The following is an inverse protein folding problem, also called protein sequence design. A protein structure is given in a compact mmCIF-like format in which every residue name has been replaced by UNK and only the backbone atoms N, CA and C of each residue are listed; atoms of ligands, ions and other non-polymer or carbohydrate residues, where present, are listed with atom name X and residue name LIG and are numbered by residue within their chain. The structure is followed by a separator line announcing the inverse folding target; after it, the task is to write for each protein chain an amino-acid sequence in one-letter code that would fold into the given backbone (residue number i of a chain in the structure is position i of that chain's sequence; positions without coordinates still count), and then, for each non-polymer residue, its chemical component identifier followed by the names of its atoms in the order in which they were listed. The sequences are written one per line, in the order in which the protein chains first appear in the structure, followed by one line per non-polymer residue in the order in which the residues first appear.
data_IF_318863930907
#
_entry.id   IF_318863930907
#
_cell.length_a   1.000
_cell.length_b   1.000
_cell.length_c   1.000
_cell.angle_alpha   90.00
_cell.angle_beta   90.00
_cell.angle_gamma   90.00
#
_symmetry.space_group_name_H-M   'P 1'
#
loop_
_entity.id
_entity.type
_entity.pdbx_description
1 polymer ?
#
# COMPACT_ATOMS: atom_id res chain seq x y z
N UNK A 1 1.81 19.06 4.90
CA UNK A 1 1.86 17.73 4.31
C UNK A 1 1.39 16.67 4.83
N UNK A 2 1.16 15.88 4.12
CA UNK A 2 -0.26 14.70 3.43
C UNK A 2 0.63 13.47 4.82
N UNK A 3 1.52 13.27 5.58
CA UNK A 3 2.07 12.84 6.11
C UNK A 3 1.66 13.10 7.51
N UNK A 4 1.84 14.48 7.83
CA UNK A 4 1.40 14.89 8.73
C UNK A 4 -0.09 14.78 9.09
N UNK A 5 -0.72 15.29 8.22
CA UNK A 5 -2.31 14.85 8.10
C UNK A 5 -2.77 13.78 8.44
N UNK A 6 -2.39 12.38 7.85
CA UNK A 6 -2.75 11.28 8.14
C UNK A 6 -2.06 10.61 9.74
N UNK A 7 -1.02 11.22 10.32
CA UNK A 7 -0.27 11.08 11.38
C UNK A 7 -1.24 11.71 12.87
N UNK A 8 -1.88 12.52 12.37
CA UNK A 8 -2.99 13.23 13.19
C UNK A 8 -2.12 14.19 14.36
N UNK A 9 -0.84 14.27 13.97
CA UNK A 9 0.38 15.07 15.15
C UNK A 9 0.81 15.64 14.08
N UNK A 10 1.66 16.57 14.42
CA UNK A 10 2.78 17.33 13.84
C UNK A 10 4.23 16.91 13.95
N UNK A 11 4.08 15.47 13.30
CA UNK A 11 5.48 14.21 13.78
C UNK A 11 6.28 14.77 12.51
N UNK A 12 6.27 15.94 11.58
CA UNK A 12 7.32 16.03 10.93
C UNK A 12 7.41 17.84 10.73
N UNK A 13 8.40 18.00 10.95
CA UNK A 13 8.97 19.44 10.58
C UNK A 13 9.38 19.23 9.15
N UNK A 14 8.21 19.56 8.15
CA UNK A 14 8.61 19.70 7.06
C UNK A 14 8.65 20.84 6.34
N UNK A 15 9.96 21.68 6.02
CA UNK A 15 9.88 22.93 5.18
C UNK A 15 9.08 22.60 3.92
N UNK A 16 8.76 23.85 3.36
CA UNK A 16 7.62 24.31 2.43
C UNK A 16 8.17 24.09 0.90
N UNK A 17 9.65 23.34 0.87
CA UNK A 17 10.78 23.66 -0.13
C UNK A 17 10.31 21.95 -0.83
N UNK A 18 9.62 22.32 -1.78
CA UNK A 18 9.63 21.16 -3.20
C UNK A 18 11.21 20.62 -2.96
N UNK A 19 11.42 18.91 -3.07
CA UNK A 19 12.47 18.60 -3.49
C UNK A 19 13.39 18.67 -1.70
N UNK A 20 12.93 19.09 -0.81
CA UNK A 20 14.02 18.65 0.68
C UNK A 20 14.29 17.02 0.92
N UNK A 21 12.58 15.70 1.05
CA UNK A 21 13.31 14.99 1.34
C UNK A 21 14.31 14.33 0.79
N UNK A 22 15.92 14.45 1.05
CA UNK A 22 17.07 13.88 0.30
C UNK A 22 17.09 12.41 1.08
N UNK A 23 16.56 12.26 1.90
CA UNK A 23 16.22 10.46 2.77
C UNK A 23 14.81 10.13 2.72
N UNK A 24 14.96 8.70 2.64
CA UNK A 24 13.76 7.89 2.46
C UNK A 24 13.04 8.27 4.36
N UNK A 25 12.05 9.41 4.26
CA UNK A 25 11.34 9.48 5.30
C UNK A 25 10.16 7.80 5.71
N UNK A 26 10.73 7.02 6.74
CA UNK A 26 10.31 6.19 7.34
C UNK A 26 9.24 6.72 8.66
N UNK A 27 8.05 6.59 8.41
CA UNK A 27 7.18 7.30 9.52
C UNK A 27 6.13 6.40 10.04
N UNK A 28 5.82 5.41 11.52
CA UNK A 28 5.49 4.51 11.89
C UNK A 28 3.84 5.43 12.28
N UNK A 29 2.75 5.17 11.58
CA UNK A 29 1.17 5.93 11.74
C UNK A 29 0.37 5.02 13.03
N UNK A 30 -0.58 4.82 13.23
CA UNK A 30 -1.25 4.49 13.84
C UNK A 30 -2.87 4.83 12.95
N UNK A 31 -3.73 4.38 12.69
CA UNK A 31 -5.21 4.92 12.32
C UNK A 31 -5.53 3.67 12.50
N UNK A 32 -6.87 4.33 13.41
CA UNK A 32 -7.92 3.53 14.12
C UNK A 32 -6.99 1.96 14.67
N UNK A 33 -6.05 2.23 15.11
CA UNK A 33 -5.59 0.92 16.04
C UNK A 33 -4.71 0.13 14.48
N UNK A 34 -5.13 0.18 13.55
CA UNK A 34 -4.29 -0.18 12.31
C UNK A 34 -2.68 0.21 12.29
N UNK A 35 -1.94 -0.08 12.40
CA UNK A 35 0.01 0.14 12.13
C UNK A 35 -0.42 0.27 10.73
N UNK A 36 0.55 1.08 10.12
CA UNK A 36 0.98 2.21 8.77
C UNK A 36 2.49 2.50 9.17
N UNK A 37 3.55 1.65 8.12
CA UNK A 37 4.19 2.16 7.47
C UNK A 37 4.24 2.72 6.76
N UNK A 38 4.60 4.37 6.39
CA UNK A 38 4.84 5.34 5.30
C UNK A 38 5.91 5.78 5.44
N UNK A 39 6.51 5.64 3.87
CA UNK A 39 7.97 5.99 3.37
C UNK A 39 7.51 6.91 2.43
N UNK A 40 7.97 8.19 2.78
CA UNK A 40 8.18 9.39 1.57
C UNK A 40 9.35 8.86 1.04
N UNK A 41 9.27 8.49 -0.64
CA UNK A 41 10.29 8.46 -1.30
C UNK A 41 11.07 9.64 -1.49
N UNK A 42 12.06 9.73 -1.55
CA UNK A 42 12.77 10.83 -2.19
C UNK A 42 12.04 10.99 -3.68
N UNK A 43 11.36 12.68 -4.36
CA UNK A 43 10.88 12.66 -4.95
C UNK A 43 11.47 11.86 -6.28
N UNK A 44 10.54 10.89 -7.07
CA UNK A 44 11.20 10.54 -7.95
C UNK A 44 11.36 11.47 -9.34
N UNK A 45 12.18 11.83 -9.58
CA UNK A 45 12.86 12.80 -10.92
C UNK A 45 13.98 12.51 -11.57
N UNK A 46 13.75 12.80 -12.94
CA UNK A 46 14.88 12.39 -13.40
C UNK A 46 16.44 12.90 -12.53
N UNK A 47 17.46 12.14 -12.00
CA UNK A 47 18.62 12.52 -11.38
C UNK A 47 19.23 13.44 -12.24
N UNK A 48 20.15 14.62 -11.80
CA UNK A 48 21.21 15.52 -12.18
C UNK A 48 22.68 15.00 -11.76
N UNK A 49 22.71 14.37 -10.85
CA UNK A 49 23.73 13.77 -9.90
C UNK A 49 23.44 12.38 -9.24
N UNK A 50 24.82 11.72 -9.15
CA UNK A 50 25.02 10.08 -8.73
C UNK A 50 24.42 9.95 -7.54
N UNK A 51 24.15 10.73 -6.67
CA UNK A 51 23.86 11.01 -5.48
C UNK A 51 22.36 10.89 -5.28
N UNK A 52 21.58 11.74 -6.11
CA UNK A 52 19.94 11.45 -6.74
C UNK A 52 19.66 9.84 -7.36
N UNK A 53 20.87 10.00 -8.19
CA UNK A 53 20.51 8.38 -8.81
C UNK A 53 20.59 7.40 -7.68
N UNK A 54 21.42 6.84 -6.99
CA UNK A 54 20.87 6.06 -5.61
C UNK A 54 19.64 6.54 -4.85
N UNK A 55 19.21 7.55 -4.58
CA UNK A 55 18.46 7.94 -3.84
C UNK A 55 16.88 7.24 -4.38
N UNK A 56 17.06 7.49 -6.13
CA UNK A 56 15.62 6.68 -7.02
C UNK A 56 16.10 5.30 -7.19
N UNK A 57 17.28 4.80 -6.98
CA UNK A 57 17.22 3.16 -6.77
C UNK A 57 16.85 2.65 -4.91
N UNK A 58 16.74 3.14 -4.56
CA UNK A 58 16.08 3.11 -2.81
C UNK A 58 15.01 3.16 -2.67
N UNK A 59 14.32 4.49 -3.90
CA UNK A 59 12.79 5.09 -3.40
C UNK A 59 12.32 3.46 -4.36
N UNK A 60 12.68 2.95 -5.61
CA UNK A 60 11.91 1.89 -6.11
C UNK A 60 12.17 0.53 -5.01
N UNK A 61 13.20 0.34 -4.25
CA UNK A 61 13.28 -0.85 -3.60
C UNK A 61 12.43 -0.92 -2.41
N UNK A 62 11.78 0.41 -2.18
CA UNK A 62 10.93 0.60 -1.00
C UNK A 62 9.46 0.25 -1.88
N UNK A 63 9.52 0.53 -3.09
CA UNK A 63 8.24 0.35 -3.56
C UNK A 63 8.07 -1.06 -3.67
N UNK A 64 9.08 -1.81 -4.34
CA UNK A 64 8.56 -2.89 -4.82
C UNK A 64 8.55 -3.90 -3.28
N UNK A 65 8.86 -3.04 -2.34
CA UNK A 65 7.99 -4.20 -0.66
C UNK A 65 6.81 -3.19 -0.30
N UNK A 66 6.61 -2.10 -1.05
CA UNK A 66 5.23 -1.87 -0.86
C UNK A 66 3.85 -2.62 -0.74
N UNK A 67 3.11 -2.75 0.10
CA UNK A 67 1.50 -3.22 0.14
C UNK A 67 0.62 -2.27 -0.99
N UNK A 68 1.05 -1.19 -0.63
CA UNK A 68 0.43 0.16 -1.87
C UNK A 68 0.99 1.25 -2.06
N UNK A 69 0.90 2.09 -3.07
CA UNK A 69 1.73 3.03 -3.54
C UNK A 69 0.50 4.38 -3.92
N UNK A 70 0.61 5.35 -3.06
CA UNK A 70 -0.34 6.35 -3.09
C UNK A 70 0.77 7.33 -4.30
N UNK A 71 0.27 7.51 -5.22
CA UNK A 71 0.40 8.26 -6.46
C UNK A 71 -0.20 9.54 -6.08
N UNK A 72 0.68 11.03 -5.82
CA UNK A 72 0.25 11.76 -5.15
C UNK A 72 0.49 12.96 -6.74
N UNK A 73 -0.48 13.79 -6.97
CA UNK A 73 -1.04 14.84 -7.71
C UNK A 73 -1.26 16.12 -7.42
N UNK A 74 -0.73 17.19 -8.20
CA UNK A 74 -1.23 18.58 -7.58
C UNK A 74 -2.49 18.55 -8.26
N UNK A 75 -3.67 18.72 -7.87
CA UNK A 75 -4.79 19.60 -8.52
C UNK A 75 -4.74 20.68 -9.57
N UNK A 76 -3.83 21.37 -8.80
CA UNK A 76 -3.87 22.65 -9.80
C UNK A 76 -3.13 22.94 -10.73
N UNK A 77 -2.11 21.58 -11.29
CA UNK A 77 -1.21 21.75 -12.60
C UNK A 77 -1.76 20.28 -13.35
N UNK A 78 -2.60 19.75 -13.18
CA UNK A 78 -3.19 19.03 -14.18
C UNK A 78 -4.93 18.23 -13.72
N UNK A 79 -6.14 18.12 -14.82
CA UNK A 79 -6.72 17.74 -14.53
C UNK A 79 -6.62 16.24 -15.01
N UNK A 80 -5.49 15.34 -16.13
CA UNK A 80 -5.74 14.15 -16.04
C UNK A 80 -5.35 13.43 -14.17
N UNK A 81 -5.91 12.24 -14.77
CA UNK A 81 -6.02 11.35 -13.73
C UNK A 81 -5.16 10.13 -14.28
N UNK A 82 -4.91 9.49 -14.86
CA UNK A 82 -4.53 8.83 -15.61
C UNK A 82 -3.08 8.99 -14.99
N UNK A 83 -3.09 7.94 -14.37
CA UNK A 83 -0.98 7.48 -14.27
C UNK A 83 -0.58 7.59 -15.08
N UNK A 84 -0.54 6.59 -16.03
CA UNK A 84 -0.03 6.09 -17.57
C UNK A 84 0.42 7.21 -18.38
N UNK A 85 -0.50 8.29 -17.87
CA UNK A 85 -0.69 9.79 -19.10
C UNK A 85 0.52 10.43 -18.22
N UNK A 86 0.61 10.73 -17.08
CA UNK A 86 1.15 11.70 -16.46
C UNK A 86 2.74 11.36 -16.34
N UNK A 87 2.98 9.87 -16.42
CA UNK A 87 4.50 9.34 -15.86
C UNK A 87 4.22 7.79 -16.29
N UNK A 88 4.13 7.51 -17.34
CA UNK A 88 4.33 5.97 -18.29
C UNK A 88 5.47 5.19 -18.10
N UNK A 89 6.72 6.17 -17.38
CA UNK A 89 7.85 5.55 -16.96
C UNK A 89 7.88 4.93 -15.44
N UNK A 90 7.06 5.55 -14.66
CA UNK A 90 6.69 4.76 -13.89
C UNK A 90 5.60 4.01 -13.45
N UNK A 91 4.51 3.53 -14.12
CA UNK A 91 4.10 2.57 -14.68
C UNK A 91 4.17 1.73 -15.19
N UNK A 92 4.92 1.96 -16.07
CA UNK A 92 5.76 0.39 -17.02
C UNK A 92 6.77 -0.15 -16.14
N UNK A 93 7.53 0.46 -14.77
CA UNK A 93 7.99 -0.50 -13.82
C UNK A 93 7.74 -0.22 -12.82
N UNK A 94 6.45 -0.08 -12.20
CA UNK A 94 5.92 -0.36 -11.72
C UNK A 94 5.64 -1.84 -11.25
N UNK A 95 5.55 -2.76 -10.25
CA UNK A 95 4.99 -4.61 -10.38
C UNK A 95 3.88 -4.68 -10.32
N UNK A 96 2.90 -5.11 -11.09
CA UNK A 96 1.25 -5.16 -11.67
C UNK A 96 0.56 -5.75 -10.10
N UNK A 97 1.24 -6.75 -9.56
CA UNK A 97 0.97 -6.98 -8.07
C UNK A 97 0.48 -5.83 -7.13
N UNK A 98 1.40 -4.69 -7.32
CA UNK A 98 1.07 -3.61 -6.00
C UNK A 98 -0.20 -2.69 -6.75
N UNK A 99 -0.93 -2.03 -5.97
CA UNK A 99 -1.83 -1.46 -5.93
C UNK A 99 -1.55 -0.02 -5.86
N UNK A 100 -1.96 1.10 -7.17
CA UNK A 100 -2.35 2.27 -6.62
C UNK A 100 -3.48 3.02 -6.39
N UNK A 101 -3.23 3.95 -5.57
CA UNK A 101 -4.54 5.53 -5.23
C UNK A 101 -3.86 6.25 -5.80
N UNK A 102 -4.74 7.30 -6.13
CA UNK A 102 -4.10 8.06 -6.83
C UNK A 102 -4.75 9.62 -5.62
N UNK A 103 -3.87 10.37 -5.58
CA UNK A 103 -4.22 11.45 -4.08
C UNK A 103 -3.80 12.66 -5.41
N UNK A 104 -5.35 13.21 -5.57
CA UNK A 104 -5.30 14.52 -5.91
C UNK A 104 -5.32 15.58 -4.83
N UNK A 105 -4.35 15.90 -4.65
CA UNK A 105 -4.00 17.24 -3.82
C UNK A 105 -4.08 18.57 -3.55
N UNK A 106 -4.40 19.56 -3.14
CA UNK A 106 -4.65 20.64 -2.97
C UNK A 106 -5.95 21.19 -3.52
N UNK A 107 -6.84 20.23 -3.28
CA UNK A 107 -8.16 20.28 -3.26
C UNK A 107 -8.53 22.34 -3.14
N UNK A 108 -8.12 22.80 -1.84
CA UNK A 108 -8.36 23.96 -1.37
C UNK A 108 -7.87 25.23 -1.84
N UNK A 109 -6.87 25.21 -3.10
CA UNK A 109 -6.58 25.63 -4.29
C UNK A 109 -7.15 25.59 -5.86
N UNK A 110 -7.55 24.18 -5.97
CA UNK A 110 -8.11 24.10 -7.38
C UNK A 110 -9.42 23.94 -8.01
N UNK A 111 -10.23 24.19 -6.61
CA UNK A 111 -11.76 24.16 -5.98
C UNK A 111 -12.40 22.75 -6.74
N UNK A 112 -11.55 22.06 -6.56
CA UNK A 112 -12.18 20.50 -7.24
C UNK A 112 -13.00 20.08 -5.74
N UNK A 113 -13.85 19.34 -5.83
CA UNK A 113 -15.03 18.83 -4.73
C UNK A 113 -14.24 17.31 -4.38
N UNK A 114 -13.84 17.73 -2.73
CA UNK A 114 -13.25 16.32 -2.18
C UNK A 114 -14.64 15.35 -2.41
N UNK A 115 -13.49 14.18 -2.46
CA UNK A 115 -14.26 12.68 -3.24
C UNK A 115 -13.26 11.73 -3.29
N UNK A 116 -14.33 10.17 -3.80
CA UNK A 116 -13.23 9.04 -3.90
C UNK A 116 -13.86 9.16 -5.37
N UNK A 117 -13.25 8.93 -6.43
CA UNK A 117 -13.84 8.33 -7.43
C UNK A 117 -13.06 6.90 -8.36
N UNK A 118 -13.50 5.93 -8.43
CA UNK A 118 -12.69 4.76 -8.65
C UNK A 118 -13.25 4.56 -10.33
N UNK A 119 -12.27 5.28 -11.11
CA UNK A 119 -12.31 5.15 -12.78
C UNK A 119 -11.07 4.27 -13.13
N UNK A 120 -11.34 3.76 -14.63
CA UNK A 120 -9.90 3.08 -15.65
C UNK A 120 -9.17 2.36 -14.38
N UNK A 121 -10.18 1.49 -13.08
CA UNK A 121 -9.20 0.75 -12.52
C UNK A 121 -8.37 0.92 -11.36
N UNK A 122 -8.42 2.51 -11.56
CA UNK A 122 -7.91 3.43 -10.27
C UNK A 122 -8.78 4.10 -9.41
N UNK A 123 -8.71 4.25 -8.04
CA UNK A 123 -8.97 4.59 -6.97
C UNK A 123 -7.98 6.20 -6.88
N UNK A 124 -9.37 7.12 -7.04
CA UNK A 124 -8.52 8.46 -7.18
C UNK A 124 -9.62 9.38 -5.73
N UNK A 125 -8.60 9.76 -4.84
CA UNK A 125 -9.18 10.44 -3.79
C UNK A 125 -8.67 11.70 -4.12
N UNK A 126 -9.56 13.02 -3.81
CA UNK A 126 -8.99 14.68 -4.11
C UNK A 126 -9.69 14.89 -2.51
N UNK A 127 -8.56 15.41 -2.26
CA UNK A 127 -8.54 15.91 -0.58
C UNK A 127 -7.46 17.06 -1.01
N UNK A 128 -7.60 18.06 0.20
CA UNK A 128 -6.72 18.84 1.10
C UNK A 128 -5.66 18.56 1.72
N UNK A 129 -4.62 18.49 2.01
CA UNK A 129 -3.72 18.04 2.98
C UNK A 129 -3.67 18.99 3.78
N UNK A 130 -3.70 20.32 3.22
CA UNK A 130 -3.41 21.21 4.02
C UNK A 130 -4.90 21.92 4.92
N UNK A 131 -6.24 21.81 4.84
CA UNK A 131 -7.28 22.12 5.30
C UNK A 131 -7.69 20.93 5.75
N UNK A 132 -6.96 19.43 5.64
CA UNK A 132 -7.24 18.35 6.28
C UNK A 132 -8.73 17.83 5.62
N UNK A 133 -9.39 18.57 4.42
CA UNK A 133 -10.26 17.77 3.95
C UNK A 133 -9.98 16.74 3.04
N UNK A 134 -11.14 15.78 3.10
CA UNK A 134 -11.02 14.51 2.27
C UNK A 134 -10.03 13.59 2.90
N UNK A 135 -9.10 14.23 3.84
CA UNK A 135 -8.03 12.88 4.62
C UNK A 135 -8.95 11.85 5.09
N UNK A 136 -10.45 12.00 5.81
CA UNK A 136 -11.12 11.14 6.50
C UNK A 136 -11.29 10.08 5.38
N UNK A 137 -11.69 10.43 4.03
CA UNK A 137 -11.89 9.25 2.92
C UNK A 137 -10.65 8.48 2.71
N UNK A 138 -9.27 8.63 2.41
CA UNK A 138 -8.13 8.40 2.24
C UNK A 138 -7.96 7.39 3.50
N UNK A 139 -8.08 7.60 4.77
CA UNK A 139 -8.04 6.85 5.85
C UNK A 139 -9.16 5.44 5.53
N UNK A 140 -10.64 5.79 5.56
CA UNK A 140 -11.34 4.81 5.13
C UNK A 140 -11.05 3.88 3.77
N UNK A 141 -10.58 4.64 2.76
CA UNK A 141 -10.07 3.53 1.57
C UNK A 141 -8.71 3.10 2.38
N UNK A 142 -7.60 3.70 2.77
CA UNK A 142 -6.38 2.33 3.29
C UNK A 142 -7.13 1.36 4.12
N UNK A 143 -8.01 1.25 4.90
CA UNK A 143 -8.49 0.74 6.10
C UNK A 143 -9.14 -0.60 5.35
N UNK A 144 -9.91 -0.31 4.09
CA UNK A 144 -10.90 -0.94 3.19
C UNK A 144 -9.83 -1.85 2.66
N UNK A 145 -8.71 -1.33 1.77
CA UNK A 145 -7.70 -1.89 0.85
C UNK A 145 -6.29 -2.62 1.66
N UNK A 146 -6.92 -2.88 2.36
CA UNK A 146 -5.80 -3.82 3.45
C UNK A 146 -7.09 -5.42 4.16
N UNK A 147 -8.34 -4.53 3.94
CA UNK A 147 -9.12 -5.72 4.54
C UNK A 147 -9.16 -5.53 6.33
N UNK A 148 -9.07 -4.83 6.96
CA UNK A 148 -9.03 -3.81 8.28
C UNK A 148 -10.24 -3.66 8.40
N UNK A 149 -11.12 -4.78 8.51
CA UNK A 149 -12.43 -4.96 9.10
C UNK A 149 -12.54 -4.76 10.74
N UNK A 150 -12.86 -3.81 11.80
CA UNK A 150 -12.95 -3.88 12.91
C UNK A 150 -13.55 -4.80 13.69
N UNK A 151 -13.02 -5.50 13.91
CA UNK A 151 -13.24 -6.92 14.68
C UNK A 151 -13.51 -6.67 15.76
N UNK A 152 -15.13 -6.38 15.83
CA UNK A 152 -15.97 -6.75 16.69
C UNK A 152 -16.02 -8.67 16.84
N UNK A 153 -15.61 -8.56 17.95
CA UNK A 153 -15.56 -10.06 19.04
C UNK A 153 -15.32 -11.28 17.72
N UNK A 154 -14.31 -11.78 17.64
CA UNK A 154 -13.46 -13.23 17.32
C UNK A 154 -12.79 -12.92 16.01
N UNK A 155 -12.20 -12.48 15.78
CA UNK A 155 -10.92 -12.23 14.07
C UNK A 155 -9.83 -12.45 14.89
N UNK A 156 -9.26 -13.73 14.12
CA UNK A 156 -8.07 -13.96 14.66
C UNK A 156 -6.74 -13.16 14.01
N UNK A 157 -5.61 -12.40 14.61
CA UNK A 157 -5.12 -11.96 14.03
C UNK A 157 -3.71 -12.73 13.80
N UNK A 158 -4.18 -13.57 12.40
CA UNK A 158 -3.03 -14.51 11.77
C UNK A 158 -1.53 -13.64 11.27
N UNK A 159 -0.46 -14.05 11.56
CA UNK A 159 1.05 -13.77 11.16
C UNK A 159 0.71 -14.55 9.75
N UNK A 160 1.30 -14.04 8.37
CA UNK A 160 1.94 -14.71 7.40
C UNK A 160 2.50 -15.85 7.81
N UNK A 161 3.77 -16.45 8.65
CA UNK A 161 3.84 -17.55 9.02
C UNK A 161 2.85 -18.55 9.59
N UNK A 162 1.72 -17.80 10.35
CA UNK A 162 0.29 -18.65 10.60
C UNK A 162 -0.56 -19.45 9.32
N UNK A 163 -0.35 -17.94 8.22
CA UNK A 163 -1.05 -18.59 7.01
C UNK A 163 -0.28 -19.46 6.14
N UNK A 164 0.89 -19.42 6.02
CA UNK A 164 1.59 -20.13 5.49
C UNK A 164 1.88 -22.00 6.25
N UNK A 165 1.81 -21.95 7.44
CA UNK A 165 1.57 -23.23 8.17
C UNK A 165 0.28 -23.88 7.77
N UNK A 166 -1.02 -23.51 7.27
CA UNK A 166 -2.53 -23.80 7.71
C UNK A 166 -2.08 -23.88 5.94
N UNK A 167 -2.06 -23.63 5.29
CA UNK A 167 -1.60 -23.86 3.56
C UNK A 167 -1.17 -25.39 3.55
N UNK A 168 0.31 -24.92 4.30
CA UNK A 168 1.04 -26.12 4.18
C UNK A 168 -0.02 -27.42 4.99
N UNK A 169 -0.56 -27.44 6.24
CA UNK A 169 -1.40 -28.22 6.69
C UNK A 169 -2.34 -29.06 5.24
N UNK A 170 -3.20 -27.82 5.03
CA UNK A 170 -3.93 -27.96 3.96
C UNK A 170 -3.88 -28.83 2.46
N UNK A 171 -2.75 -28.44 2.32
CA UNK A 171 -2.09 -29.15 1.17
C UNK A 171 -1.48 -30.78 1.54
N UNK A 172 -0.69 -31.09 2.56
CA UNK A 172 -1.26 -32.51 3.17
C UNK A 172 -2.29 -33.21 3.33
N UNK A 173 -3.31 -32.73 3.93
CA UNK A 173 -4.27 -32.88 4.03
C UNK A 173 -5.12 -33.41 3.07
N UNK A 174 -5.33 -32.40 1.99
CA UNK A 174 -5.48 -32.84 0.58
C UNK A 174 -4.82 -34.12 -0.11
N UNK A 175 -3.00 -33.94 0.15
CA UNK A 175 -2.50 -35.07 -0.57
C UNK A 175 -2.62 -36.40 0.11
N UNK A 176 -3.27 -36.52 1.15
CA UNK A 176 -3.23 -37.55 2.34
C UNK A 176 -4.73 -38.00 2.16
N UNK A 177 -5.72 -37.27 1.66
CA UNK A 177 -7.03 -37.17 0.89
C UNK A 177 -7.27 -38.76 -0.18
N UNK A 178 -6.34 -37.78 -1.07
CA UNK A 178 -6.02 -38.46 -2.54
C UNK A 178 -5.45 -39.78 -1.99
N UNK A 179 -4.25 -40.27 -1.57
CA UNK A 179 -3.83 -41.43 -1.19
C UNK A 179 -4.48 -42.33 -0.07
N UNK A 180 -5.69 -42.18 0.30
CA UNK A 180 -6.38 -42.84 0.66
C UNK A 180 -7.30 -43.35 -0.10
N UNK A 181 -8.13 -42.86 -0.83
CA UNK A 181 -9.07 -42.38 -1.48
C UNK A 181 -9.26 -43.03 -2.93
N UNK A 182 -8.11 -42.99 -3.43
CA UNK A 182 -7.56 -43.30 -4.89
C UNK A 182 -6.67 -44.30 -5.01
N UNK A 183 -5.69 -44.44 -3.97
CA UNK A 183 -4.16 -45.55 -4.21
C UNK A 183 -5.07 -46.33 -2.77
N UNK A 184 -5.42 -46.59 -2.39
CA UNK A 184 -6.07 -47.28 -0.94
C UNK A 184 -4.83 -47.02 -0.05
N UNK A 185 -3.90 -46.19 -0.03
CA UNK A 185 -2.30 -46.12 0.88
C UNK A 185 -2.43 -45.47 2.19
N UNK A 186 -3.40 -46.22 2.76
CA UNK A 186 -3.60 -45.64 4.16
C UNK A 186 -2.07 -45.47 5.23
N UNK A 187 -0.74 -46.32 4.89
CA UNK A 187 0.66 -45.59 5.05
C UNK A 187 0.86 -44.20 4.83
N UNK A 188 0.36 -43.49 3.51
CA UNK A 188 0.83 -42.56 2.88
C UNK A 188 -0.11 -41.55 3.48
N UNK A 189 -1.28 -42.07 3.49
CA UNK A 189 -1.86 -40.80 4.43
C UNK A 189 -0.90 -40.56 6.30
N UNK A 190 -1.22 -41.37 6.68
CA UNK A 190 -0.68 -41.44 7.97
C UNK A 190 0.76 -40.41 8.13
N UNK A 191 1.37 -40.79 6.75
CA UNK A 191 2.54 -39.82 6.79
C UNK A 191 2.14 -38.49 6.18
N UNK A 192 1.33 -38.31 5.56
CA UNK A 192 0.81 -36.67 5.41
C UNK A 192 0.08 -35.83 6.31
N UNK A 193 -0.68 -36.86 7.91
CA UNK A 193 -1.13 -36.34 8.50
C UNK A 193 -0.17 -36.00 9.49
N UNK A 194 0.78 -36.62 9.90
CA UNK A 194 1.92 -36.36 10.50
C UNK A 194 2.93 -34.91 9.76
N UNK A 195 2.72 -34.93 8.89
CA UNK A 195 3.58 -33.90 8.11
C UNK A 195 2.52 -32.23 8.24
N UNK A 196 1.26 -32.77 8.50
CA UNK A 196 0.38 -31.22 8.87
C UNK A 196 0.49 -31.03 10.02
N UNK A 197 0.63 -31.41 11.07
CA UNK A 197 0.43 -31.43 12.31
C UNK A 197 1.62 -30.20 13.06
#
# INVERSE_FOLDING_TARGET
SLLNALAGRDAAIVTDIAGTTRDVLREHIHLDGMPLHIIDTAGLRTATDEVERIGIERAWQEIDQADRVLFMLDSTTTDETLPEKIWPEFMSRLPPSIPVTIIRNKADISGETEGIRTENGYTTITLSAKTQQGIQLLKEHLKESIGYQTVTEGGFLARRRHLEALEQAAQHLQQGHIQLTQFYAGELLAEELKMAQ
#
